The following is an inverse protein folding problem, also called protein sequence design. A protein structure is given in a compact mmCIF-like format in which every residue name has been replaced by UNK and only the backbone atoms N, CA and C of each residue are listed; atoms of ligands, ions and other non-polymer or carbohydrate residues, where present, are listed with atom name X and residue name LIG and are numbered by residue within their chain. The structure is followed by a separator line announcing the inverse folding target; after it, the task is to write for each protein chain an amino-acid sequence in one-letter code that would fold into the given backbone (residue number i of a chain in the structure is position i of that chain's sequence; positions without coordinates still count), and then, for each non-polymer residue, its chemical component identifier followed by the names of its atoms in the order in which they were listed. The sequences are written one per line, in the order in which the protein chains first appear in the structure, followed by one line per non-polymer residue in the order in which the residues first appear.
data_IF_010779363213
#
_entry.id   IF_010779363213
#
_cell.length_a   1.000
_cell.length_b   1.000
_cell.length_c   1.000
_cell.angle_alpha   90.00
_cell.angle_beta   90.00
_cell.angle_gamma   90.00
#
_symmetry.space_group_name_H-M   'P 1'
#
loop_
_entity.id
_entity.type
_entity.pdbx_description
1 polymer ?
#
# COMPACT_ATOMS: atom_id res chain seq x y z
N UNK A 1 -13.87 13.66 -21.70
CA UNK A 1 -15.08 12.58 -21.53
C UNK A 1 -14.85 12.12 -19.57
N UNK A 2 -15.69 12.36 -18.45
CA UNK A 2 -15.54 12.39 -17.76
C UNK A 2 -16.42 11.10 -16.85
N UNK A 3 -15.67 10.52 -16.13
CA UNK A 3 -16.25 9.05 -15.86
C UNK A 3 -16.50 9.28 -14.52
N UNK A 4 -17.70 9.24 -13.18
CA UNK A 4 -18.20 9.69 -12.32
C UNK A 4 -18.73 7.55 -11.86
N UNK A 5 -18.11 7.36 -10.48
CA UNK A 5 -18.46 5.78 -10.36
C UNK A 5 -18.88 6.28 -9.03
N UNK A 6 -20.12 5.07 -8.64
CA UNK A 6 -20.90 4.89 -7.59
C UNK A 6 -19.85 4.12 -6.86
N UNK A 7 -19.90 4.26 -5.99
CA UNK A 7 -19.02 3.35 -5.17
C UNK A 7 -19.44 1.80 -4.57
N UNK A 8 -20.60 2.02 -3.99
CA UNK A 8 -21.12 1.20 -3.04
C UNK A 8 -21.62 0.10 -4.30
N UNK A 9 -22.32 0.56 -5.46
CA UNK A 9 -22.82 -0.42 -6.43
C UNK A 9 -21.54 -1.24 -7.16
N UNK A 10 -20.81 -0.46 -7.45
CA UNK A 10 -19.42 -1.13 -7.75
C UNK A 10 -19.01 -1.90 -6.89
N UNK A 11 -18.81 -1.92 -5.67
CA UNK A 11 -17.76 -2.98 -4.68
C UNK A 11 -19.31 -4.38 -4.74
N UNK A 12 -20.69 -3.83 -4.70
CA UNK A 12 -21.97 -4.40 -4.62
C UNK A 12 -21.97 -5.31 -5.82
N UNK A 13 -21.21 -5.16 -6.79
CA UNK A 13 -21.49 -6.11 -7.49
C UNK A 13 -20.82 -7.58 -7.58
N UNK A 14 -19.99 -7.70 -6.84
CA UNK A 14 -19.02 -8.93 -6.00
C UNK A 14 -18.25 -9.36 -7.09
N UNK A 15 -17.63 -8.72 -7.86
CA UNK A 15 -17.03 -8.48 -9.10
C UNK A 15 -15.24 -8.46 -9.05
N UNK A 16 -15.46 -7.34 -8.20
CA UNK A 16 -14.20 -6.94 -7.89
C UNK A 16 -13.58 -7.71 -7.03
N UNK A 17 -12.02 -8.46 -7.54
CA UNK A 17 -11.46 -9.51 -6.86
C UNK A 17 -11.11 -8.69 -6.16
N UNK A 18 -11.21 -9.90 -4.41
CA UNK A 18 -10.65 -9.23 -2.86
C UNK A 18 -11.53 -8.32 -2.88
N UNK A 19 -12.90 -8.13 -2.86
CA UNK A 19 -13.62 -6.55 -2.42
C UNK A 19 -14.77 -7.54 -1.96
N UNK A 20 -15.39 -7.26 -0.49
CA UNK A 20 -16.84 -7.85 -0.23
C UNK A 20 -17.90 -6.62 -0.09
N UNK A 21 -18.62 -6.30 0.35
CA UNK A 21 -19.61 -5.39 0.77
C UNK A 21 -19.20 -5.35 2.39
N UNK A 22 -19.24 -5.01 2.98
CA UNK A 22 -19.09 -4.72 4.52
C UNK A 22 -18.47 -4.81 5.56
N UNK A 23 -16.81 -5.19 4.45
CA UNK A 23 -15.93 -5.05 5.28
C UNK A 23 -15.24 -4.00 5.66
N UNK A 24 -14.54 -3.47 6.81
CA UNK A 24 -14.50 -2.01 7.36
C UNK A 24 -13.58 -0.81 6.55
N UNK A 25 -13.29 -1.86 5.41
CA UNK A 25 -11.91 -1.03 4.60
C UNK A 25 -12.18 -1.18 2.67
N UNK A 26 -13.21 -1.81 2.54
CA UNK A 26 -14.33 -1.86 1.60
C UNK A 26 -13.67 -0.50 0.23
N UNK A 27 -14.20 0.27 0.80
CA UNK A 27 -14.14 1.53 0.63
C UNK A 27 -12.65 1.51 -0.34
N UNK A 28 -11.80 1.67 0.49
CA UNK A 28 -10.64 2.38 0.34
C UNK A 28 -10.05 1.15 -0.42
N UNK A 29 -10.27 -0.67 -0.54
CA UNK A 29 -9.41 -1.29 -1.44
C UNK A 29 -9.96 -0.56 -3.26
N UNK A 30 -11.64 -0.31 -3.04
CA UNK A 30 -11.64 0.20 -4.39
C UNK A 30 -10.80 1.11 -4.72
N UNK A 31 -10.64 2.52 -3.61
CA UNK A 31 -9.62 3.23 -4.60
C UNK A 31 -8.77 3.05 -4.87
N UNK A 32 -8.25 2.55 -4.47
CA UNK A 32 -6.47 1.59 -4.45
C UNK A 32 -6.72 0.62 -6.13
N UNK A 33 -8.18 -0.12 -6.64
CA UNK A 33 -8.08 -0.64 -7.86
C UNK A 33 -8.19 0.08 -8.83
N UNK A 34 -9.11 1.20 -8.64
CA UNK A 34 -9.28 2.76 -9.38
C UNK A 34 -8.05 3.28 -9.86
N UNK A 35 -7.00 3.57 -8.56
CA UNK A 35 -5.59 4.29 -9.02
C UNK A 35 -4.73 3.55 -10.50
N UNK A 36 -5.27 2.15 -9.50
CA UNK A 36 -4.07 1.40 -10.69
C UNK A 36 -4.91 1.28 -12.20
N UNK A 37 -5.91 1.29 -12.08
CA UNK A 37 -6.49 1.47 -13.88
C UNK A 37 -6.65 2.75 -14.43
N UNK A 38 -6.65 3.47 -13.73
CA UNK A 38 -6.65 5.18 -14.10
C UNK A 38 -4.86 5.38 -14.64
N UNK A 39 -3.86 4.90 -13.62
CA UNK A 39 -3.08 5.26 -14.49
C UNK A 39 -2.33 4.24 -15.60
N UNK A 40 -2.75 2.69 -15.49
CA UNK A 40 -2.53 1.61 -16.58
C UNK A 40 -3.10 2.43 -18.15
N UNK A 41 -3.91 2.86 -17.87
CA UNK A 41 -5.20 3.35 -19.01
C UNK A 41 -4.77 5.33 -19.18
N UNK A 42 -4.15 5.54 -18.33
CA UNK A 42 -3.68 6.95 -18.54
C UNK A 42 -4.98 8.12 -18.79
N UNK A 43 -5.98 7.70 -18.16
CA UNK A 43 -7.20 8.36 -17.44
C UNK A 43 -7.89 8.76 -16.26
N UNK A 44 -8.61 9.79 -15.83
CA UNK A 44 -9.02 10.07 -14.94
C UNK A 44 -10.34 9.90 -14.68
N UNK A 45 -10.81 9.53 -13.18
CA UNK A 45 -12.22 9.74 -13.33
C UNK A 45 -12.55 9.98 -11.97
N UNK A 46 -13.40 9.93 -11.52
CA UNK A 46 -14.17 10.36 -9.91
C UNK A 46 -15.19 9.12 -9.17
N UNK A 47 -14.81 8.86 -7.79
CA UNK A 47 -15.44 8.09 -6.96
C UNK A 47 -16.32 8.69 -6.34
N UNK A 48 -17.57 8.31 -6.02
CA UNK A 48 -18.46 9.37 -5.06
C UNK A 48 -19.12 7.50 -3.71
N UNK A 49 -18.71 7.80 -2.52
CA UNK A 49 -19.24 6.94 -1.50
C UNK A 49 -20.41 7.54 -0.99
N UNK A 50 -20.95 6.76 -0.43
CA UNK A 50 -22.08 7.78 0.63
C UNK A 50 -21.32 7.79 2.37
N UNK A 51 -21.71 8.38 3.06
CA UNK A 51 -21.23 9.05 4.40
C UNK A 51 -21.77 8.09 5.35
N UNK A 52 -20.35 7.93 5.95
CA UNK A 52 -20.29 6.91 6.97
C UNK A 52 -19.30 5.85 6.89
N UNK A 53 -18.69 5.03 6.23
CA UNK A 53 -18.09 3.82 5.93
C UNK A 53 -16.59 3.66 5.89
N UNK A 54 -16.16 5.07 6.35
CA UNK A 54 -14.34 4.86 5.80
C UNK A 54 -13.73 5.36 7.69
N UNK A 55 -12.75 5.20 7.72
CA UNK A 55 -11.77 5.07 8.69
C UNK A 55 -11.11 6.85 9.00
N UNK A 56 -11.88 7.75 9.38
CA UNK A 56 -11.64 8.69 10.09
C UNK A 56 -11.76 9.80 8.64
N UNK A 57 -12.43 10.68 8.80
CA UNK A 57 -12.85 12.03 8.14
C UNK A 57 -11.57 13.05 8.67
N UNK A 58 -10.25 13.10 7.81
CA UNK A 58 -10.11 13.85 7.06
C UNK A 58 -8.27 12.75 6.53
N UNK A 59 -8.37 12.18 5.44
CA UNK A 59 -6.84 11.63 4.92
C UNK A 59 -7.43 11.83 3.27
N UNK A 60 -6.06 12.97 2.21
CA UNK A 60 -6.55 13.05 0.62
C UNK A 60 -6.63 12.09 0.07
N UNK A 61 -8.02 11.09 -0.28
CA UNK A 61 -7.40 10.23 -0.76
C UNK A 61 -7.92 10.42 -1.79
N UNK A 62 -7.64 11.43 -3.12
CA UNK A 62 -7.76 11.65 -4.28
C UNK A 62 -5.88 11.58 -4.78
N UNK A 63 -5.98 10.97 -5.78
CA UNK A 63 -4.65 10.51 -6.34
C UNK A 63 -4.37 9.66 -7.47
N UNK A 64 -3.63 9.87 -8.29
CA UNK A 64 -2.89 9.11 -9.34
C UNK A 64 -3.96 9.26 -10.34
N UNK A 65 -4.94 10.26 -10.43
CA UNK A 65 -6.09 10.19 -11.64
C UNK A 65 -7.78 10.11 -11.20
N UNK A 66 -7.81 9.09 -9.61
CA UNK A 66 -8.97 9.27 -9.21
C UNK A 66 -9.37 10.27 -8.18
N UNK A 67 -10.03 11.13 -8.36
CA UNK A 67 -10.83 11.94 -7.18
C UNK A 67 -11.53 11.10 -6.36
N UNK A 68 -11.89 11.43 -5.11
CA UNK A 68 -12.66 10.50 -4.13
C UNK A 68 -13.14 11.86 -3.73
N UNK A 69 -14.51 11.50 -3.76
CA UNK A 69 -15.77 12.59 -2.70
C UNK A 69 -16.61 11.65 -2.40
N UNK A 70 -16.92 12.37 -0.71
CA UNK A 70 -17.70 11.37 -0.29
C UNK A 70 -19.37 12.12 -0.37
N UNK A 71 -20.11 11.31 0.08
CA UNK A 71 -21.16 12.13 0.41
C UNK A 71 -21.56 13.04 1.54
N UNK A 72 -22.18 14.24 2.09
CA UNK A 72 -22.07 14.66 3.39
C UNK A 72 -23.38 13.80 3.89
N UNK A 73 -22.98 13.74 5.56
CA UNK A 73 -23.87 13.11 6.77
C UNK A 73 -25.43 13.97 6.18
N UNK A 74 -26.30 12.24 5.83
CA UNK A 74 -27.07 12.35 5.66
C UNK A 74 -27.82 13.18 3.86
N UNK A 75 -26.72 12.95 3.13
CA UNK A 75 -27.18 12.77 1.54
C UNK A 75 -26.53 11.23 1.46
N UNK A 76 -26.93 10.85 -0.10
CA UNK A 76 -27.06 9.69 -0.79
C UNK A 76 -25.67 9.79 -1.61
N UNK A 77 -24.90 9.10 -1.85
CA UNK A 77 -24.24 8.69 -2.91
C UNK A 77 -24.74 9.53 -4.28
N UNK A 78 -25.85 8.86 -4.77
CA UNK A 78 -26.68 8.97 -5.77
C UNK A 78 -26.99 11.06 -5.92
N UNK A 79 -27.44 11.45 -4.78
CA UNK A 79 -27.82 12.96 -5.10
C UNK A 79 -26.36 13.41 -5.22
N UNK A 80 -25.29 13.35 -4.88
CA UNK A 80 -24.49 14.07 -5.26
C UNK A 80 -23.53 13.98 -6.90
N UNK A 81 -23.52 12.62 -7.14
CA UNK A 81 -23.24 12.12 -8.50
C UNK A 81 -24.24 13.00 -9.62
N UNK A 82 -25.83 13.26 -9.02
CA UNK A 82 -26.61 13.96 -9.93
C UNK A 82 -26.48 15.11 -9.72
N UNK A 83 -26.06 15.65 -8.64
CA UNK A 83 -25.09 17.11 -8.43
C UNK A 83 -24.22 17.46 -9.21
N UNK A 84 -23.59 16.22 -9.53
CA UNK A 84 -22.24 16.97 -10.10
C UNK A 84 -22.61 16.55 -11.83
N UNK A 85 -23.08 16.02 -11.79
CA UNK A 85 -23.70 15.60 -13.77
C UNK A 85 -24.33 16.92 -13.88
N UNK A 86 -25.62 17.39 -13.13
CA UNK A 86 -25.86 19.03 -13.36
C UNK A 86 -25.41 19.63 -13.49
N UNK A 87 -24.13 20.09 -12.53
CA UNK A 87 -23.44 21.37 -12.65
C UNK A 87 -22.29 21.47 -13.74
N UNK A 88 -22.34 20.10 -14.75
CA UNK A 88 -21.43 20.02 -15.64
C UNK A 88 -21.68 20.69 -16.77
N UNK A 89 -20.98 21.50 -17.33
CA UNK A 89 -21.34 21.92 -19.00
C UNK A 89 -21.50 21.28 -19.93
N UNK A 90 -21.07 19.82 -19.78
CA UNK A 90 -21.49 19.12 -20.64
C UNK A 90 -22.20 17.90 -20.11
N UNK A 91 -23.07 17.62 -19.42
CA UNK A 91 -23.92 16.27 -19.21
C UNK A 91 -23.11 14.87 -20.17
N UNK A 92 -23.49 15.12 -21.21
CA UNK A 92 -23.52 14.15 -22.42
C UNK A 92 -22.36 13.41 -22.96
N UNK A 93 -20.44 14.07 -22.19
CA UNK A 93 -19.80 13.26 -21.90
C UNK A 93 -19.18 13.21 -20.87
N UNK A 94 -20.54 12.86 -20.21
CA UNK A 94 -20.20 12.49 -18.50
C UNK A 94 -20.69 10.83 -18.54
N UNK A 95 -19.84 9.84 -18.12
CA UNK A 95 -20.43 8.79 -18.11
C UNK A 95 -20.55 8.61 -16.29
N UNK A 96 -21.60 7.79 -15.99
CA UNK A 96 -21.53 7.38 -14.48
C UNK A 96 -21.84 5.96 -14.55
N UNK A 97 -20.94 5.32 -13.53
CA UNK A 97 -20.83 3.60 -13.85
C UNK A 97 -21.45 3.36 -12.39
N UNK A 98 -23.01 2.53 -12.99
CA UNK A 98 -23.55 2.09 -11.93
C UNK A 98 -24.28 1.09 -12.28
N UNK A 99 -25.10 0.00 -11.74
CA UNK A 99 -26.10 -1.34 -12.37
C UNK A 99 -27.59 -0.43 -11.62
N UNK A 100 -27.47 0.36 -10.96
CA UNK A 100 -28.68 1.03 -9.81
C UNK A 100 -29.91 1.65 -11.36
N UNK A 101 -30.91 1.26 -11.48
CA UNK A 101 -31.61 0.91 -12.18
C UNK A 101 -32.40 2.61 -12.54
N UNK A 102 -32.94 2.88 -11.18
CA UNK A 102 -33.23 4.52 -10.45
C UNK A 102 -32.39 5.66 -10.99
N UNK A 103 -30.67 5.55 -10.56
CA UNK A 103 -29.90 6.42 -10.80
C UNK A 103 -29.63 6.02 -12.68
N UNK A 104 -29.26 5.16 -12.95
CA UNK A 104 -29.26 4.83 -14.27
C UNK A 104 -30.54 5.74 -15.11
N UNK A 105 -31.72 5.67 -14.94
CA UNK A 105 -32.79 6.39 -15.25
C UNK A 105 -32.54 7.92 -15.11
N UNK A 106 -32.38 8.34 -14.21
CA UNK A 106 -32.07 9.72 -13.54
C UNK A 106 -30.78 10.26 -14.35
N UNK A 107 -29.71 10.16 -14.52
CA UNK A 107 -28.65 10.46 -15.20
C UNK A 107 -28.65 10.19 -16.85
N UNK A 108 -29.61 9.36 -17.34
CA UNK A 108 -29.85 9.92 -18.84
C UNK A 108 -31.08 11.05 -18.83
N UNK A 109 -31.84 11.15 -17.51
CA UNK A 109 -32.85 11.99 -18.25
C UNK A 109 -32.39 13.37 -17.87
N UNK A 110 -31.08 13.86 -17.53
CA UNK A 110 -30.31 14.63 -17.44
C UNK A 110 -29.23 14.70 -18.49
N UNK A 111 -29.47 13.49 -19.44
CA UNK A 111 -28.39 14.32 -20.50
C UNK A 111 -27.13 12.61 -20.12
N UNK A 112 -26.69 12.28 -19.42
CA UNK A 112 -25.25 11.85 -19.00
C UNK A 112 -25.87 9.94 -19.45
N UNK A 113 -24.28 9.75 -20.01
CA UNK A 113 -24.39 8.46 -19.89
C UNK A 113 -24.34 7.48 -19.59
N UNK A 114 -24.71 6.37 -19.57
CA UNK A 114 -24.76 5.12 -18.32
C UNK A 114 -23.59 3.94 -18.79
N UNK A 115 -22.64 3.11 -17.77
CA UNK A 115 -22.00 2.15 -18.18
C UNK A 115 -22.51 1.01 -17.06
N UNK A 116 -22.41 -0.13 -17.46
CA UNK A 116 -22.54 -1.29 -16.48
C UNK A 116 -21.55 -1.09 -15.49
N UNK A 117 -21.49 -1.07 -13.79
CA UNK A 117 -20.81 -1.45 -13.13
C UNK A 117 -20.50 -2.67 -12.76
N UNK A 118 -21.06 -3.58 -13.54
CA UNK A 118 -20.64 -5.04 -13.81
C UNK A 118 -19.57 -5.22 -14.82
N UNK A 119 -19.52 -4.72 -15.80
CA UNK A 119 -18.52 -4.80 -16.59
C UNK A 119 -17.21 -3.86 -16.72
N UNK A 120 -17.60 -2.54 -16.04
CA UNK A 120 -16.23 -2.33 -15.03
C UNK A 120 -15.51 -2.70 -14.50
N UNK A 121 -16.14 -3.44 -13.39
CA UNK A 121 -15.32 -4.33 -12.16
C UNK A 121 -14.63 -5.73 -12.95
N UNK A 122 -15.47 -6.09 -14.42
CA UNK A 122 -14.16 -7.16 -14.86
C UNK A 122 -13.60 -6.52 -15.55
N UNK A 123 -13.49 -4.83 -16.08
CA UNK A 123 -11.78 -4.68 -16.49
C UNK A 123 -10.67 -4.12 -15.56
N UNK A 124 -11.54 -4.12 -13.80
CA UNK A 124 -10.80 -4.01 -13.09
C UNK A 124 -10.08 -5.30 -12.86
N UNK A 125 -10.67 -6.31 -13.10
CA UNK A 125 -9.93 -7.24 -12.73
C UNK A 125 -8.61 -7.83 -13.25
N UNK A 126 -7.53 -8.44 -13.00
CA UNK A 126 -6.05 -8.54 -13.28
C UNK A 126 -6.09 -9.15 -14.95
N UNK A 127 -5.82 -8.73 -16.12
CA UNK A 127 -6.14 -9.41 -17.20
C UNK A 127 -4.80 -10.68 -17.12
N UNK A 128 -5.81 -12.25 -16.94
CA UNK A 128 -4.80 -12.95 -16.93
C UNK A 128 -3.52 -12.69 -17.98
N UNK A 129 -2.15 -13.36 -17.73
CA UNK A 129 -0.76 -13.01 -18.52
C UNK A 129 -1.53 -13.93 -19.56
N UNK A 130 -1.29 -13.18 -21.07
CA UNK A 130 -0.87 -14.14 -22.35
C UNK A 130 0.36 -14.90 -22.13
N UNK A 131 0.26 -15.90 -22.43
CA UNK A 131 1.15 -16.96 -21.85
C UNK A 131 2.45 -16.80 -23.49
N UNK A 132 3.58 -16.84 -23.10
CA UNK A 132 4.93 -16.54 -23.65
C UNK A 132 4.65 -15.66 -25.01
N UNK A 133 5.77 -14.59 -25.00
CA UNK A 133 6.60 -14.50 -26.40
C UNK A 133 6.40 -12.66 -27.25
N UNK A 134 5.98 -11.72 -26.61
CA UNK A 134 7.18 -10.64 -27.21
C UNK A 134 7.66 -9.91 -26.29
N UNK A 135 9.10 -9.24 -26.24
CA UNK A 135 9.99 -8.92 -25.58
C UNK A 135 9.39 -7.27 -26.12
N UNK A 136 9.09 -6.56 -24.73
CA UNK A 136 9.23 -5.39 -25.20
C UNK A 136 10.30 -4.65 -24.44
N UNK A 137 10.84 -3.47 -25.10
CA UNK A 137 12.72 -3.00 -24.53
C UNK A 137 12.51 -3.10 -23.25
N UNK A 138 14.17 -3.69 -23.63
CA UNK A 138 14.92 -3.66 -21.81
C UNK A 138 14.69 -2.13 -21.07
N UNK A 139 14.34 -2.46 -19.92
CA UNK A 139 13.97 -1.24 -18.83
C UNK A 139 15.43 -1.07 -18.05
N UNK A 140 15.48 0.11 -17.83
CA UNK A 140 16.65 0.46 -17.03
C UNK A 140 16.56 1.11 -15.58
N UNK A 141 17.10 0.41 -14.71
CA UNK A 141 16.33 0.18 -12.76
C UNK A 141 17.08 1.45 -12.72
N UNK A 142 18.11 2.16 -13.27
CA UNK A 142 18.48 3.18 -12.33
C UNK A 142 18.56 4.47 -12.94
N UNK A 143 17.84 4.65 -13.53
CA UNK A 143 16.94 6.32 -14.02
C UNK A 143 16.54 6.96 -12.89
N UNK A 144 17.04 7.81 -12.55
CA UNK A 144 16.47 8.75 -11.28
C UNK A 144 15.41 8.88 -10.99
N UNK A 145 14.75 9.66 -12.43
CA UNK A 145 13.53 10.34 -12.57
C UNK A 145 12.05 9.16 -12.14
N UNK A 146 12.55 7.86 -12.20
CA UNK A 146 11.43 6.48 -11.56
C UNK A 146 11.72 6.41 -10.00
N UNK A 147 12.88 6.40 -9.66
CA UNK A 147 13.00 5.90 -8.05
C UNK A 147 12.04 6.54 -6.70
N UNK A 148 11.50 7.70 -7.09
CA UNK A 148 10.34 8.57 -5.94
C UNK A 148 9.21 7.83 -6.34
N UNK A 149 8.75 7.38 -7.74
CA UNK A 149 7.77 7.26 -8.20
C UNK A 149 7.61 5.56 -7.74
N UNK A 150 8.58 4.66 -8.18
CA UNK A 150 8.34 3.42 -7.58
C UNK A 150 8.27 3.41 -5.35
N UNK A 151 8.82 3.91 -4.90
CA UNK A 151 9.22 4.03 -3.38
C UNK A 151 7.96 3.72 -3.11
N UNK A 152 6.47 4.80 -3.43
CA UNK A 152 5.32 4.72 -3.20
C UNK A 152 4.45 3.62 -3.87
N UNK A 153 4.72 3.99 -5.17
CA UNK A 153 3.83 2.42 -5.43
C UNK A 153 3.95 1.11 -5.25
N UNK A 154 5.22 0.81 -4.96
CA UNK A 154 5.34 -0.52 -4.83
C UNK A 154 5.09 -1.26 -3.49
N UNK A 155 4.79 -0.43 -2.32
CA UNK A 155 4.72 -0.96 -1.25
C UNK A 155 2.92 -1.18 -0.98
N UNK A 156 2.03 -0.78 -1.51
CA UNK A 156 0.59 -0.95 -1.41
C UNK A 156 0.44 -2.26 -2.51
N UNK A 157 0.74 -2.67 -3.54
CA UNK A 157 0.83 -3.17 -4.46
C UNK A 157 1.25 -4.95 -3.97
N UNK A 158 2.78 -4.68 -3.47
CA UNK A 158 3.72 -5.92 -3.09
C UNK A 158 2.88 -6.67 -1.40
N UNK A 159 2.48 -6.14 -0.98
CA UNK A 159 1.78 -6.71 0.41
C UNK A 159 0.59 -7.14 -0.50
N UNK A 160 -0.54 -7.39 -1.13
CA UNK A 160 -0.88 -7.92 -1.96
C UNK A 160 -0.73 -9.53 -2.41
N UNK A 161 0.33 -9.46 -3.28
CA UNK A 161 1.22 -10.30 -3.82
C UNK A 161 2.26 -10.75 -2.64
N UNK A 162 2.58 -10.47 -1.85
CA UNK A 162 3.35 -11.04 -0.80
C UNK A 162 2.51 -11.90 0.20
N UNK A 163 1.03 -11.60 1.02
CA UNK A 163 0.55 -11.77 1.82
C UNK A 163 -0.59 -12.55 1.39
N UNK A 164 -1.18 -12.18 -0.11
CA UNK A 164 -2.67 -12.42 -0.74
C UNK A 164 -3.72 -12.67 0.51
N UNK A 165 -4.63 -13.55 0.37
CA UNK A 165 -5.92 -13.25 1.44
C UNK A 165 -5.16 -13.97 2.96
N UNK A 166 -4.06 -13.68 3.16
CA UNK A 166 -3.65 -14.09 4.86
C UNK A 166 -3.45 -12.87 5.15
N UNK A 167 -3.52 -11.71 4.89
CA UNK A 167 -2.96 -10.31 4.47
C UNK A 167 -3.85 -9.66 5.90
N UNK A 168 -5.48 -10.77 6.00
CA UNK A 168 -6.45 -10.11 6.59
C UNK A 168 -6.26 -11.46 7.83
N UNK A 169 -5.57 -12.03 7.91
CA UNK A 169 -4.72 -12.90 9.29
C UNK A 169 -4.79 -11.82 10.42
N UNK A 170 -5.09 -12.78 11.65
CA UNK A 170 -4.82 -11.63 12.82
C UNK A 170 -3.13 -11.85 13.02
N UNK A 171 -2.86 -10.78 14.58
CA UNK A 171 -1.50 -10.82 14.78
C UNK A 171 -1.09 -11.93 15.39
N UNK A 172 -1.59 -12.48 16.04
CA UNK A 172 -1.28 -13.90 16.85
C UNK A 172 -0.71 -14.85 16.08
N UNK A 173 -1.83 -15.17 14.84
CA UNK A 173 -1.29 -16.20 13.66
C UNK A 173 0.37 -16.13 13.24
N UNK A 174 0.40 -14.21 12.69
CA UNK A 174 1.35 -14.51 12.02
C UNK A 174 2.67 -14.11 13.60
N UNK A 175 2.23 -14.18 14.69
CA UNK A 175 3.47 -14.30 15.91
C UNK A 175 3.31 -15.67 15.66
N UNK A 176 2.42 -16.70 15.72
CA UNK A 176 2.88 -18.05 15.55
C UNK A 176 3.76 -18.62 14.93
N UNK A 177 4.01 -18.25 13.15
CA UNK A 177 4.65 -18.66 12.13
C UNK A 177 5.99 -17.94 12.33
N UNK A 178 6.17 -16.50 13.45
CA UNK A 178 7.25 -16.22 13.72
C UNK A 178 8.48 -16.81 13.91
N UNK A 179 7.59 -17.75 15.07
CA UNK A 179 8.68 -18.99 16.28
C UNK A 179 8.76 -20.19 14.93
N UNK A 180 8.05 -20.26 14.07
CA UNK A 180 8.09 -21.12 13.25
C UNK A 180 9.62 -21.91 12.67
N UNK A 181 9.52 -23.20 12.10
CA UNK A 181 10.77 -23.40 12.00
C UNK A 181 11.18 -22.94 10.53
N UNK A 182 10.46 -22.96 9.57
CA UNK A 182 10.26 -22.45 8.58
C UNK A 182 10.67 -21.10 8.29
N UNK A 183 12.20 -20.89 7.67
CA UNK A 183 12.70 -19.36 7.60
C UNK A 183 11.78 -18.46 6.13
N UNK A 184 11.07 -19.13 5.60
CA UNK A 184 10.41 -18.29 4.71
C UNK A 184 9.37 -17.83 5.46
N UNK A 185 8.53 -18.70 6.01
CA UNK A 185 7.29 -18.34 6.95
C UNK A 185 7.44 -17.19 7.88
N UNK A 186 8.75 -17.92 8.48
CA UNK A 186 9.12 -16.82 9.42
C UNK A 186 9.19 -15.59 9.42
N UNK A 187 10.19 -15.31 7.45
CA UNK A 187 10.88 -14.31 7.74
C UNK A 187 9.26 -13.11 6.76
N UNK A 188 8.55 -14.03 6.57
CA UNK A 188 7.33 -13.78 5.67
C UNK A 188 5.96 -12.59 7.12
N UNK A 189 5.66 -13.32 8.10
CA UNK A 189 5.64 -13.20 9.35
C UNK A 189 5.83 -12.28 9.86
N UNK A 190 7.51 -12.05 9.77
CA UNK A 190 8.09 -10.70 10.17
C UNK A 190 7.81 -9.60 9.62
N UNK A 191 7.35 -9.49 8.27
CA UNK A 191 7.27 -8.41 7.26
C UNK A 191 5.96 -8.06 7.83
N UNK A 192 4.65 -9.14 8.07
CA UNK A 192 3.99 -8.71 7.67
C UNK A 192 3.44 -8.01 9.54
N UNK A 193 4.01 -8.31 10.24
CA UNK A 193 3.87 -7.75 11.63
C UNK A 193 4.42 -6.72 11.93
N UNK A 194 5.79 -6.19 11.50
CA UNK A 194 5.97 -4.81 11.18
C UNK A 194 4.94 -3.91 10.06
N UNK A 195 4.53 -4.36 9.67
CA UNK A 195 3.20 -3.34 8.85
C UNK A 195 1.95 -2.86 9.24
N UNK A 196 1.78 -4.68 9.59
CA UNK A 196 0.15 -4.76 10.05
C UNK A 196 -0.16 -4.90 11.90
N UNK A 197 0.68 -5.51 12.05
CA UNK A 197 0.55 -5.60 14.16
C UNK A 197 0.57 -4.91 14.41
N UNK A 198 0.46 -4.00 14.03
CA UNK A 198 0.59 -2.75 15.62
C UNK A 198 1.20 -3.28 16.74
N UNK A 199 0.76 -2.41 17.72
CA UNK A 199 1.70 -2.18 18.86
C UNK A 199 2.22 -4.07 19.78
N UNK A 200 1.19 -4.81 19.47
CA UNK A 200 1.69 -6.53 19.58
C UNK A 200 3.07 -6.77 18.83
N UNK A 201 3.19 -6.09 17.77
CA UNK A 201 4.55 -7.05 17.29
C UNK A 201 5.78 -6.61 17.60
N UNK A 202 5.98 -5.54 18.49
CA UNK A 202 7.68 -5.16 19.19
C UNK A 202 7.78 -6.27 20.13
N UNK A 203 7.15 -6.79 20.81
CA UNK A 203 8.34 -8.10 21.40
C UNK A 203 8.75 -8.92 20.70
N UNK A 204 7.88 -9.54 19.58
CA UNK A 204 7.92 -10.95 18.77
C UNK A 204 8.84 -9.67 18.36
N UNK A 205 8.86 -9.25 17.25
CA UNK A 205 9.95 -8.95 16.38
C UNK A 205 11.08 -8.99 16.95
N UNK A 206 11.17 -8.05 18.32
CA UNK A 206 12.48 -7.97 18.98
C UNK A 206 13.39 -9.39 19.22
N UNK A 207 12.30 -10.31 19.83
CA UNK A 207 12.52 -11.58 20.34
C UNK A 207 13.07 -11.88 18.57
N UNK A 208 12.67 -12.05 17.46
CA UNK A 208 13.09 -12.60 16.40
C UNK A 208 14.25 -12.63 15.98
N UNK A 209 15.04 -10.80 16.35
CA UNK A 209 16.55 -10.94 16.38
C UNK A 209 17.37 -11.69 17.06
N UNK A 210 16.98 -12.38 17.51
CA UNK A 210 17.96 -13.87 18.07
C UNK A 210 17.49 -14.92 17.18
N UNK A 211 17.06 -15.44 16.38
CA UNK A 211 16.57 -16.18 15.59
C UNK A 211 17.80 -17.01 14.33
N UNK A 212 18.39 -18.07 14.61
CA UNK A 212 19.50 -19.03 14.11
C UNK A 212 19.80 -18.35 12.30
N UNK A 213 18.87 -18.18 11.70
CA UNK A 213 18.36 -17.81 10.28
C UNK A 213 18.79 -16.27 10.41
N UNK A 214 19.89 -16.11 10.02
CA UNK A 214 20.63 -13.97 9.30
C UNK A 214 19.45 -13.46 8.48
N UNK A 215 18.30 -14.67 7.86
CA UNK A 215 17.33 -13.87 6.71
C UNK A 215 16.38 -13.26 7.39
N UNK A 216 15.89 -14.16 8.68
CA UNK A 216 15.12 -13.65 9.64
C UNK A 216 15.10 -12.95 10.47
N UNK A 217 16.46 -12.51 11.38
CA UNK A 217 16.79 -11.30 11.84
C UNK A 217 16.95 -10.39 10.72
N UNK A 218 17.27 -10.59 9.77
CA UNK A 218 17.39 -9.19 8.63
C UNK A 218 16.11 -8.63 8.36
N UNK A 219 14.74 -9.58 8.29
CA UNK A 219 13.31 -9.34 7.83
C UNK A 219 13.00 -8.70 9.68
N UNK A 220 13.00 -9.28 10.28
CA UNK A 220 12.48 -8.54 11.86
C UNK A 220 13.18 -7.41 12.23
N UNK A 221 14.44 -6.77 11.58
CA UNK A 221 14.83 -5.76 11.63
C UNK A 221 14.05 -4.57 11.08
N UNK A 222 14.35 -5.05 9.77
CA UNK A 222 13.37 -3.72 8.69
C UNK A 222 11.90 -3.80 8.90
N UNK A 223 11.52 -5.11 9.54
CA UNK A 223 10.04 -4.80 10.03
C UNK A 223 9.85 -3.70 11.58
N UNK A 224 10.75 -4.15 12.63
CA UNK A 224 11.03 -2.85 13.34
C UNK A 224 10.88 -1.60 12.69
N UNK A 225 11.41 -1.12 11.81
CA UNK A 225 11.58 0.04 11.39
C UNK A 225 9.86 0.35 10.32
N UNK A 226 9.36 -0.92 9.99
CA UNK A 226 8.09 -0.42 9.42
C UNK A 226 7.36 -0.33 10.50
N UNK A 227 7.36 -0.61 12.02
CA UNK A 227 6.32 -0.48 12.72
C UNK A 227 6.76 0.76 13.42
N UNK A 228 8.03 1.61 13.29
CA UNK A 228 7.88 2.85 13.65
C UNK A 228 8.51 3.28 14.71
N UNK A 229 8.54 2.33 15.89
CA UNK A 229 8.77 2.40 17.50
C UNK A 229 10.21 2.61 17.60
N UNK A 230 10.40 4.09 18.13
CA UNK A 230 11.69 4.15 18.40
C UNK A 230 12.46 3.85 19.79
N UNK A 231 11.58 2.68 20.47
CA UNK A 231 12.08 1.56 21.53
C UNK A 231 12.85 0.33 20.68
N UNK A 232 13.00 0.34 19.39
CA UNK A 232 13.61 -0.40 18.76
C UNK A 232 15.28 0.17 18.47
N UNK A 233 15.25 0.98 18.56
CA UNK A 233 16.46 1.69 18.08
C UNK A 233 17.96 0.89 18.99
N UNK A 234 17.96 1.12 19.94
CA UNK A 234 18.92 0.61 21.04
C UNK A 234 19.27 -0.72 20.88
N UNK A 235 18.63 -1.28 20.68
CA UNK A 235 18.49 -3.04 20.14
C UNK A 235 19.25 -3.25 19.05
N UNK A 236 18.32 -2.74 17.62
CA UNK A 236 18.60 -2.58 16.53
C UNK A 236 20.34 -1.40 16.03
N UNK A 237 20.71 -0.90 17.05
CA UNK A 237 22.50 -0.44 16.83
C UNK A 237 23.40 -1.89 18.02
N UNK A 238 22.72 -2.42 18.78
CA UNK A 238 23.71 -3.62 19.40
C UNK A 238 23.66 -4.56 17.73
N UNK A 239 22.30 -4.86 17.56
CA UNK A 239 22.81 -5.76 15.90
C UNK A 239 23.93 -5.18 14.69
N UNK A 240 23.24 -3.82 14.31
CA UNK A 240 24.33 -3.46 13.72
C UNK A 240 26.26 -3.53 14.25
N UNK A 241 26.17 -3.38 15.22
CA UNK A 241 27.73 -3.88 15.66
C UNK A 241 28.34 -5.07 15.89
N UNK A 242 27.44 -6.17 16.41
CA UNK A 242 27.94 -7.43 17.22
C UNK A 242 27.27 -8.33 16.40
N UNK A 243 26.18 -8.43 15.21
CA UNK A 243 25.71 -9.52 14.30
C UNK A 243 26.58 -10.15 13.77
N UNK A 244 27.14 -11.55 13.72
CA UNK A 244 27.66 -12.16 12.67
C UNK A 244 27.68 -12.05 11.41
N UNK A 245 26.15 -12.29 10.94
CA UNK A 245 25.62 -11.71 9.25
C UNK A 245 25.95 -10.53 8.96
N UNK A 246 26.42 -10.22 8.13
CA UNK A 246 26.82 -9.14 7.25
C UNK A 246 25.27 -8.61 6.69
N UNK A 247 24.52 -9.14 6.38
CA UNK A 247 23.19 -9.34 6.14
C UNK A 247 22.37 -8.54 7.60
N UNK A 248 22.48 -9.10 7.85
CA UNK A 248 21.42 -8.53 9.37
C UNK A 248 21.98 -6.79 9.92
N UNK A 249 23.50 -7.05 9.57
CA UNK A 249 24.13 -5.51 10.26
C UNK A 249 23.42 -4.40 9.31
N UNK A 250 23.74 -5.03 7.66
CA UNK A 250 23.24 -4.16 6.50
C UNK A 250 21.48 -3.82 6.79
N UNK A 251 20.82 -4.77 7.17
CA UNK A 251 19.16 -4.80 7.54
C UNK A 251 19.48 -3.50 8.43
N UNK A 252 20.15 -3.60 9.81
CA UNK A 252 19.78 -3.01 10.81
C UNK A 252 20.35 -1.21 10.73
N UNK A 253 21.10 -1.20 9.78
CA UNK A 253 21.80 0.04 9.20
C UNK A 253 20.48 0.97 8.20
N UNK A 254 20.05 0.06 7.60
CA UNK A 254 18.55 0.70 6.29
C UNK A 254 17.49 1.00 7.74
N UNK A 255 17.82 -0.01 8.62
CA UNK A 255 15.95 0.39 9.88
C UNK A 255 17.07 1.56 10.93
N UNK A 256 18.09 1.47 11.28
CA UNK A 256 18.36 3.03 12.29
C UNK A 256 18.36 3.74 11.16
N UNK A 257 18.46 4.61 10.12
CA UNK A 257 18.00 5.13 8.87
C UNK A 257 16.42 5.69 8.68
N UNK A 258 16.06 4.50 8.78
CA UNK A 258 14.72 4.86 8.89
C UNK A 258 13.67 5.51 10.38
N UNK A 259 14.36 4.81 11.00
CA UNK A 259 13.62 5.36 12.67
C UNK A 259 14.51 6.89 12.72
N UNK A 260 16.16 6.76 12.59
CA UNK A 260 16.38 8.03 12.89
C UNK A 260 16.56 8.51 14.27
N UNK A 261 17.08 9.44 14.61
CA UNK A 261 17.42 10.12 16.10
C UNK A 261 19.02 10.25 16.48
N UNK A 262 19.18 10.66 17.46
CA UNK A 262 20.97 11.25 17.55
C UNK A 262 21.39 9.88 17.85
N UNK A 263 20.89 9.08 18.50
CA UNK A 263 21.48 7.48 18.78
C UNK A 263 21.51 6.72 17.63
N UNK A 264 20.48 6.29 16.29
CA UNK A 264 21.15 6.22 15.52
C UNK A 264 21.94 6.25 14.31
N UNK A 265 21.78 7.98 14.64
CA UNK A 265 23.06 8.47 13.58
C UNK A 265 24.73 8.33 14.52
N UNK A 266 24.51 7.94 15.59
CA UNK A 266 26.24 7.89 16.12
C UNK A 266 26.49 5.98 15.89
N UNK A 267 25.02 5.09 15.88
CA UNK A 267 25.73 4.13 15.56
C UNK A 267 26.08 3.79 14.39
N UNK A 268 25.20 4.85 12.84
CA UNK A 268 25.42 4.60 12.17
C UNK A 268 26.79 5.37 10.98
N UNK A 269 27.17 6.53 12.32
CA UNK A 269 28.56 6.66 11.82
C UNK A 269 30.02 5.65 12.01
N UNK A 270 29.57 5.19 13.53
CA UNK A 270 30.52 3.71 13.63
C UNK A 270 30.39 2.62 12.61
N UNK A 271 29.53 2.87 11.57
CA UNK A 271 28.87 1.34 10.83
C UNK A 271 29.59 1.97 9.29
N UNK A 272 30.40 3.12 9.06
CA UNK A 272 31.38 3.46 8.39
C UNK A 272 32.04 3.16 8.06
N UNK A 273 32.76 2.00 8.94
CA UNK A 273 33.93 1.36 8.82
C UNK A 273 33.56 -0.20 8.80
N UNK A 274 32.79 -0.45 8.99
CA UNK A 274 32.39 -2.13 8.93
C UNK A 274 32.68 -2.96 7.35
N UNK A 275 33.45 -4.15 8.13
CA UNK A 275 34.65 -4.81 7.14
C UNK A 275 33.72 -5.30 5.60
N UNK A 276 32.30 -4.99 5.37
CA UNK A 276 31.69 -5.34 4.47
C UNK A 276 31.14 -3.91 4.10
N UNK A 277 31.81 -3.62 2.79
CA UNK A 277 31.13 -2.59 1.90
C UNK A 277 29.32 -2.42 1.81
N UNK A 278 28.60 -3.34 1.69
CA UNK A 278 27.43 -3.24 1.95
C UNK A 278 26.61 -2.74 3.05
N UNK A 279 27.43 -2.86 4.42
CA UNK A 279 26.83 -2.34 5.22
C UNK A 279 27.58 -0.67 5.24
N UNK A 280 28.89 -0.65 5.04
CA UNK A 280 28.85 0.67 4.76
C UNK A 280 28.55 1.38 3.64
N UNK A 281 27.81 1.34 2.84
CA UNK A 281 26.93 1.69 1.61
C UNK A 281 25.70 2.33 2.35
N UNK A 282 25.47 1.11 3.50
CA UNK A 282 23.86 1.18 3.72
C UNK A 282 23.89 2.49 5.04
N UNK A 283 25.21 2.31 5.85
CA UNK A 283 24.92 3.43 6.60
C UNK A 283 25.81 4.82 6.36
N UNK A 284 26.10 4.99 5.10
CA UNK A 284 25.97 6.38 4.44
C UNK A 284 25.35 6.47 4.19
N UNK A 285 24.35 5.80 3.44
CA UNK A 285 22.83 6.31 2.88
C UNK A 285 21.85 6.78 3.59
N UNK A 286 21.85 5.63 5.12
CA UNK A 286 20.73 6.04 5.96
C UNK A 286 21.20 7.40 6.83
N UNK A 287 22.90 7.60 6.58
CA UNK A 287 22.84 8.94 7.21
C UNK A 287 22.35 10.29 6.19
N UNK A 288 22.94 10.19 5.25
CA UNK A 288 21.97 11.07 4.23
C UNK A 288 20.68 11.28 4.55
N UNK A 289 20.06 10.04 4.55
CA UNK A 289 18.43 10.18 4.69
C UNK A 289 18.00 10.93 6.27
N UNK A 290 18.73 10.85 7.09
CA UNK A 290 18.57 11.22 8.22
C UNK A 290 18.73 12.92 8.60
N UNK A 291 20.00 12.97 8.02
CA UNK A 291 20.35 14.79 7.47
C UNK A 291 19.30 15.16 6.72
N UNK A 292 18.56 14.49 5.84
CA UNK A 292 17.56 15.45 4.71
C UNK A 292 16.12 15.53 5.54
N UNK A 293 16.26 14.75 6.35
CA UNK A 293 14.40 15.02 7.02
C UNK A 293 14.88 15.93 8.42
N UNK A 294 16.03 17.00 8.99
CA UNK A 294 16.13 18.00 9.61
C UNK A 294 16.09 18.92 8.90
#
# INVERSE_FOLDING_TARGET
MTTIIDGHNLIGTGLVPGIQLGDADDEWQLVLRLRSYTVAKKLSLTVIFDSGSGPGQNTNFSGSGVKVQFAPPGIEADAVILQTLRASKQPSKVTVVTDDRTLAGLVRAEGGQIRSARTFARELAPTQRPAHGVQGPAFDPKDPAFADIYAGFAAVDKDAVRFGSEISLDAETWIERLYGSDVQDASRAAHWLGRFGGNDALEPLLDALTHRSATVRAAALLALADLGDPRAVPIIAERLAGDASSLAREAAAQALGRLGGAKAEVSLQAALTDPKNKVRKAAAASLLQIQARQ
#
